data_IF_355679207446
#
_entry.id   IF_355679207446
#
_cell.length_a   1.000
_cell.length_b   1.000
_cell.length_c   1.000
_cell.angle_alpha   90.00
_cell.angle_beta   90.00
_cell.angle_gamma   90.00
#
_symmetry.space_group_name_H-M   'P 1'
#
loop_
_entity.id
_entity.type
_entity.pdbx_description
1 polymer ?
#
# COMPACT_ATOMS: atom_id res chain seq x y z
N UNK A 1 -63.08 -12.75 -25.62
CA UNK A 1 -63.29 -14.18 -25.95
C UNK A 1 -62.32 -15.14 -25.53
N UNK A 2 -61.96 -15.29 -24.63
CA UNK A 2 -62.50 -17.31 -24.57
C UNK A 2 -61.97 -18.21 -25.12
N UNK A 3 -61.18 -19.32 -25.09
CA UNK A 3 -61.09 -20.10 -23.85
C UNK A 3 -59.88 -21.03 -23.57
N UNK A 4 -59.42 -21.33 -23.04
CA UNK A 4 -59.76 -22.05 -21.82
C UNK A 4 -59.38 -23.97 -22.08
N UNK A 5 -58.26 -24.51 -21.53
CA UNK A 5 -58.47 -25.58 -21.07
C UNK A 5 -56.88 -26.65 -20.91
N UNK A 6 -56.53 -26.52 -19.78
CA UNK A 6 -56.53 -27.38 -18.44
C UNK A 6 -56.06 -29.01 -18.61
N UNK A 7 -55.41 -29.34 -17.78
CA UNK A 7 -54.70 -30.92 -17.24
C UNK A 7 -53.68 -30.27 -16.41
N UNK A 8 -53.65 -30.54 -15.27
CA UNK A 8 -53.78 -31.57 -13.96
C UNK A 8 -52.88 -32.84 -13.84
N UNK A 9 -52.18 -33.07 -12.99
CA UNK A 9 -51.88 -34.54 -12.44
C UNK A 9 -50.51 -34.37 -11.24
N UNK A 10 -50.56 -34.75 -9.86
CA UNK A 10 -51.52 -34.94 -8.91
C UNK A 10 -50.31 -35.06 -8.15
N UNK A 11 -50.85 -34.96 -6.66
CA UNK A 11 -50.11 -34.80 -5.21
C UNK A 11 -49.70 -36.44 -4.78
N UNK A 12 -48.66 -36.34 -4.24
CA UNK A 12 -47.92 -37.93 -2.93
C UNK A 12 -47.78 -37.36 -1.92
N UNK A 13 -48.80 -37.11 -0.67
CA UNK A 13 -48.83 -36.93 0.90
C UNK A 13 -48.09 -38.59 0.94
N UNK A 14 -47.49 -38.81 2.03
CA UNK A 14 -46.91 -39.62 2.80
C UNK A 14 -47.48 -39.26 4.30
N UNK A 15 -48.01 -40.21 5.63
CA UNK A 15 -48.75 -39.89 6.06
C UNK A 15 -48.15 -39.96 7.75
N UNK A 16 -49.22 -39.41 8.37
CA UNK A 16 -49.29 -38.65 9.90
C UNK A 16 -48.97 -40.37 10.81
N UNK A 17 -48.29 -40.75 11.41
CA UNK A 17 -48.27 -42.09 11.98
C UNK A 17 -48.28 -41.24 13.86
N UNK A 18 -49.14 -41.29 14.43
CA UNK A 18 -49.60 -41.50 16.21
C UNK A 18 -47.80 -41.06 17.40
N UNK A 19 -48.88 -40.70 17.72
CA UNK A 19 -48.46 -40.27 19.20
C UNK A 19 -49.09 -42.02 20.39
N UNK A 20 -47.71 -42.36 20.41
CA UNK A 20 -48.00 -43.22 21.97
C UNK A 20 -46.80 -43.10 23.00
N UNK A 21 -47.36 -42.41 23.98
CA UNK A 21 -46.08 -41.96 25.20
C UNK A 21 -46.39 -43.30 26.06
N UNK A 22 -45.20 -44.23 25.77
CA UNK A 22 -45.12 -44.89 26.85
C UNK A 22 -44.29 -44.65 28.14
N UNK A 23 -44.75 -44.30 28.93
CA UNK A 23 -43.93 -44.67 30.41
C UNK A 23 -43.47 -45.54 30.80
N UNK A 24 -41.99 -45.54 30.59
CA UNK A 24 -41.22 -46.50 31.17
C UNK A 24 -40.07 -46.50 32.17
N UNK A 25 -40.37 -45.89 33.78
CA UNK A 25 -39.96 -45.80 34.38
C UNK A 25 -38.79 -46.97 34.69
N UNK A 26 -37.61 -46.97 34.16
CA UNK A 26 -36.35 -47.90 34.29
C UNK A 26 -35.64 -47.59 35.29
N UNK A 27 -35.12 -47.96 36.19
CA UNK A 27 -33.81 -47.52 37.65
C UNK A 27 -32.60 -47.23 36.90
N UNK A 28 -32.54 -46.16 37.40
CA UNK A 28 -31.00 -45.75 37.66
C UNK A 28 -29.78 -46.95 37.93
N UNK A 29 -28.91 -47.78 37.01
CA UNK A 29 -28.11 -48.27 37.63
C UNK A 29 -26.61 -47.49 36.99
N UNK A 30 -25.98 -46.90 38.04
CA UNK A 30 -24.87 -45.66 37.69
C UNK A 30 -23.85 -46.71 37.83
N UNK A 31 -22.85 -47.53 36.74
CA UNK A 31 -22.28 -48.05 36.45
C UNK A 31 -21.07 -47.17 36.48
N UNK A 32 -20.52 -46.92 37.75
CA UNK A 32 -19.19 -45.85 38.04
C UNK A 32 -18.42 -46.16 37.22
N UNK A 33 -18.06 -46.19 35.58
CA UNK A 33 -16.37 -46.69 35.54
C UNK A 33 -15.53 -45.06 35.85
N UNK A 34 -14.87 -45.81 36.79
CA UNK A 34 -13.88 -44.76 37.34
C UNK A 34 -12.85 -45.16 36.48
N UNK A 35 -12.65 -43.76 35.32
CA UNK A 35 -11.81 -43.17 34.68
C UNK A 35 -10.36 -42.54 35.50
N UNK A 36 -9.44 -42.52 35.59
CA UNK A 36 -8.37 -42.20 36.49
C UNK A 36 -8.28 -40.28 35.73
N UNK A 37 -8.50 -39.87 37.12
CA UNK A 37 -7.71 -38.06 36.92
C UNK A 37 -6.84 -37.84 35.70
N UNK A 38 -5.69 -38.22 35.26
CA UNK A 38 -4.82 -38.15 34.23
C UNK A 38 -5.65 -38.43 32.87
N UNK A 39 -6.47 -39.24 32.92
CA UNK A 39 -7.10 -39.13 31.51
C UNK A 39 -8.35 -38.32 31.03
N UNK A 40 -8.67 -37.70 31.69
CA UNK A 40 -9.41 -36.46 31.70
C UNK A 40 -8.76 -35.15 31.34
N UNK A 41 -7.64 -35.27 31.93
CA UNK A 41 -6.76 -34.32 32.14
C UNK A 41 -5.86 -34.00 30.59
N UNK A 42 -5.95 -35.39 29.99
CA UNK A 42 -5.08 -35.26 28.71
C UNK A 42 -6.30 -35.32 27.59
N UNK A 43 -7.60 -35.51 27.87
CA UNK A 43 -8.57 -35.21 26.62
C UNK A 43 -9.04 -33.00 26.86
N UNK A 44 -8.76 -33.47 28.14
CA UNK A 44 -8.94 -31.23 28.21
C UNK A 44 -8.13 -30.72 27.67
N UNK A 45 -6.78 -31.04 28.02
CA UNK A 45 -5.05 -30.03 27.33
C UNK A 45 -5.16 -30.51 25.82
N UNK A 46 -5.46 -31.56 25.27
CA UNK A 46 -5.74 -32.11 24.03
C UNK A 46 -7.09 -31.69 23.31
N UNK A 47 -8.00 -31.85 23.41
CA UNK A 47 -9.06 -31.00 22.91
C UNK A 47 -9.05 -29.65 23.28
N UNK A 48 -8.46 -28.98 24.08
CA UNK A 48 -8.14 -26.90 24.44
C UNK A 48 -7.29 -26.51 23.36
N UNK A 49 -5.82 -27.39 22.58
CA UNK A 49 -5.35 -27.25 22.12
C UNK A 49 -5.81 -27.05 20.46
N UNK A 50 -6.57 -27.99 20.52
CA UNK A 50 -7.22 -28.25 19.29
C UNK A 50 -8.56 -27.70 19.08
N UNK A 51 -9.28 -26.98 19.55
CA UNK A 51 -9.62 -25.63 19.33
C UNK A 51 -9.19 -24.22 19.00
N UNK A 52 -8.49 -23.83 20.19
CA UNK A 52 -7.10 -22.36 19.55
C UNK A 52 -6.47 -22.78 18.47
N UNK A 53 -5.76 -24.04 18.61
CA UNK A 53 -5.33 -24.50 16.62
C UNK A 53 -6.53 -23.95 15.52
N UNK A 54 -7.51 -24.16 15.86
CA UNK A 54 -8.78 -24.48 14.83
C UNK A 54 -9.69 -23.14 14.61
N UNK A 55 -9.46 -22.23 16.02
CA UNK A 55 -9.65 -20.87 16.42
C UNK A 55 -8.67 -20.01 15.55
N UNK A 56 -7.46 -20.44 15.65
CA UNK A 56 -6.10 -19.32 14.95
C UNK A 56 -6.56 -19.83 13.38
N UNK A 57 -6.69 -21.25 13.19
CA UNK A 57 -6.46 -21.37 11.54
C UNK A 57 -7.70 -21.00 10.82
N UNK A 58 -9.10 -20.93 11.67
CA UNK A 58 -10.26 -20.03 11.08
C UNK A 58 -9.96 -18.67 11.19
N UNK A 59 -9.70 -17.70 12.55
CA UNK A 59 -8.78 -16.49 12.29
C UNK A 59 -7.61 -16.19 11.09
N UNK A 60 -7.27 -17.07 11.23
CA UNK A 60 -6.16 -16.91 9.94
C UNK A 60 -7.11 -17.10 8.27
N UNK A 61 -7.59 -17.69 8.33
CA UNK A 61 -8.20 -18.17 7.18
C UNK A 61 -9.51 -17.04 6.74
N UNK A 62 -10.41 -16.00 8.13
CA UNK A 62 -11.11 -15.63 7.96
C UNK A 62 -10.66 -14.43 7.32
N UNK A 63 -9.46 -13.76 6.93
CA UNK A 63 -8.86 -13.13 6.28
C UNK A 63 -9.17 -13.11 4.75
N UNK A 64 -9.33 -14.31 4.27
CA UNK A 64 -9.44 -14.59 2.42
C UNK A 64 -11.05 -14.32 2.53
N UNK A 65 -10.63 -12.92 1.19
CA UNK A 65 -11.29 -12.29 0.57
C UNK A 65 -12.55 -12.07 0.64
N UNK A 66 -13.11 -10.86 0.77
CA UNK A 66 -14.24 -10.54 -0.11
C UNK A 66 -13.47 -9.51 -1.36
N UNK A 67 -13.27 -10.23 -2.09
CA UNK A 67 -12.89 -9.76 -3.38
C UNK A 67 -14.08 -8.76 -3.92
N UNK A 68 -14.53 -8.05 -3.16
CA UNK A 68 -15.50 -6.88 -3.17
C UNK A 68 -14.80 -5.87 -3.50
N UNK A 69 -13.88 -5.33 -3.60
CA UNK A 69 -12.75 -3.91 -3.92
C UNK A 69 -12.20 -3.87 -5.67
N UNK A 70 -13.17 -2.94 -6.21
CA UNK A 70 -12.50 -2.62 -7.40
C UNK A 70 -11.12 -2.22 -7.63
N UNK A 71 -10.23 -3.06 -6.79
CA UNK A 71 -8.48 -3.12 -6.52
C UNK A 71 -7.87 -4.09 -6.55
N UNK A 72 -7.17 -4.99 -6.76
CA UNK A 72 -6.57 -5.92 -6.53
C UNK A 72 -5.48 -5.62 -5.38
N UNK A 73 -5.23 -6.24 -4.12
CA UNK A 73 -4.18 -5.65 -3.76
C UNK A 73 -3.00 -5.73 -3.94
N UNK A 74 -2.34 -4.94 -3.19
CA UNK A 74 -0.41 -4.77 -3.68
C UNK A 74 -0.09 -6.01 -2.79
N UNK A 75 0.75 -6.78 -3.39
CA UNK A 75 1.94 -7.94 -2.97
C UNK A 75 2.74 -6.92 -1.84
N UNK A 76 2.90 -8.06 -0.64
CA UNK A 76 3.79 -7.60 0.56
C UNK A 76 5.68 -7.86 -0.22
N UNK A 77 5.81 -6.86 -0.34
CA UNK A 77 6.99 -6.80 -0.52
C UNK A 77 7.60 -6.64 0.62
N UNK A 78 9.05 -7.81 0.75
CA UNK A 78 10.18 -7.56 1.93
C UNK A 78 11.11 -6.81 2.00
N UNK A 79 10.79 -5.23 2.03
CA UNK A 79 11.33 -4.09 2.15
C UNK A 79 12.52 -4.39 3.13
N UNK A 80 13.61 -4.27 2.65
CA UNK A 80 14.70 -3.68 3.47
C UNK A 80 14.88 -2.98 5.12
N UNK A 81 13.30 -1.49 4.99
CA UNK A 81 12.93 -0.90 5.95
C UNK A 81 12.44 -1.61 7.14
N UNK A 82 11.49 -2.75 6.89
CA UNK A 82 10.39 -3.64 7.83
C UNK A 82 10.50 -4.00 8.88
N UNK A 83 11.79 -4.59 9.04
CA UNK A 83 12.27 -5.11 10.27
C UNK A 83 12.14 -4.30 11.41
N UNK A 84 12.40 -4.79 12.90
CA UNK A 84 12.27 -3.84 13.83
C UNK A 84 13.25 -3.12 14.34
N UNK A 85 14.58 -3.88 13.77
CA UNK A 85 15.72 -3.12 13.69
C UNK A 85 16.25 -2.85 12.59
N UNK A 86 15.60 -2.74 11.47
CA UNK A 86 16.29 -2.31 9.66
C UNK A 86 16.37 -0.67 9.45
N UNK A 87 17.56 -0.20 9.32
CA UNK A 87 17.06 1.11 8.62
C UNK A 87 16.68 1.24 7.15
N UNK A 88 16.38 1.89 7.39
CA UNK A 88 16.10 2.71 5.33
C UNK A 88 17.58 2.58 4.77
N UNK A 89 17.43 2.07 3.46
CA UNK A 89 18.56 1.80 2.16
C UNK A 89 18.78 2.89 1.77
N UNK A 90 20.35 3.87 2.58
CA UNK A 90 20.13 5.51 2.29
C UNK A 90 20.95 5.61 0.63
N UNK A 91 21.27 4.50 -0.22
CA UNK A 91 21.54 4.53 -1.49
C UNK A 91 20.28 4.28 -2.18
N UNK A 92 19.64 3.68 -1.82
CA UNK A 92 17.94 3.25 -2.26
C UNK A 92 17.56 4.76 -2.56
N UNK A 93 17.68 5.47 -1.25
CA UNK A 93 16.89 6.79 -0.66
C UNK A 93 17.83 7.86 -2.26
N UNK A 94 19.11 7.79 -2.42
CA UNK A 94 19.78 8.82 -3.42
C UNK A 94 19.04 8.48 -4.88
N UNK A 95 19.09 7.14 -4.90
CA UNK A 95 18.76 6.48 -6.53
C UNK A 95 17.37 7.62 -6.76
N UNK A 96 16.09 7.02 -5.38
CA UNK A 96 15.16 6.87 -5.68
C UNK A 96 14.90 8.71 -5.91
N UNK A 97 15.70 9.64 -5.21
CA UNK A 97 15.37 10.94 -5.68
C UNK A 97 16.26 11.64 -7.22
N UNK A 98 16.82 10.58 -7.65
CA UNK A 98 17.06 10.33 -9.06
C UNK A 98 16.21 10.66 -9.78
N UNK A 99 15.56 9.45 -9.43
CA UNK A 99 14.49 9.12 -10.37
C UNK A 99 13.17 9.98 -10.15
N UNK A 100 12.99 10.58 -9.01
CA UNK A 100 11.92 11.27 -8.76
C UNK A 100 12.41 12.90 -9.57
N UNK A 101 13.63 13.48 -9.28
CA UNK A 101 14.11 14.56 -10.40
C UNK A 101 13.70 14.53 -11.97
N UNK A 102 14.13 13.32 -12.09
CA UNK A 102 14.10 13.16 -13.81
C UNK A 102 12.78 12.54 -14.32
N UNK A 103 11.73 12.32 -13.69
CA UNK A 103 10.89 11.44 -14.10
C UNK A 103 9.74 12.54 -13.64
N UNK A 104 9.41 11.95 -12.14
CA UNK A 104 8.29 12.49 -11.39
C UNK A 104 7.95 14.38 -11.39
N UNK A 105 9.19 14.76 -11.18
CA UNK A 105 9.34 16.14 -10.74
C UNK A 105 8.33 17.14 -12.20
N UNK A 106 8.57 16.53 -12.94
CA UNK A 106 7.67 17.53 -14.02
C UNK A 106 6.19 17.10 -13.89
N UNK A 107 5.51 16.42 -12.94
CA UNK A 107 4.36 16.38 -13.02
C UNK A 107 3.67 16.72 -11.38
N UNK A 108 4.86 16.07 -9.81
CA UNK A 108 4.14 15.97 -9.26
C UNK A 108 5.32 17.01 -8.58
N UNK A 109 4.10 17.08 -7.23
CA UNK A 109 5.30 18.06 -6.29
C UNK A 109 5.50 17.42 -4.82
N UNK A 110 6.91 18.34 -4.30
CA UNK A 110 7.25 17.43 -2.96
C UNK A 110 7.18 18.85 -2.09
N UNK A 111 5.98 19.24 -1.48
CA UNK A 111 5.94 20.62 -0.96
C UNK A 111 6.15 20.82 0.75
N UNK A 112 6.61 19.52 0.77
CA UNK A 112 7.25 19.48 2.12
C UNK A 112 8.88 19.19 2.20
N UNK A 113 9.86 18.97 1.11
CA UNK A 113 11.06 18.68 0.72
C UNK A 113 11.38 19.83 0.33
N UNK A 114 12.50 20.14 1.36
CA UNK A 114 13.58 21.06 1.05
C UNK A 114 15.00 20.32 0.67
N UNK A 115 15.98 21.37 0.30
CA UNK A 115 16.99 20.79 -0.31
C UNK A 115 17.91 19.88 0.67
N UNK A 116 17.78 21.07 1.92
CA UNK A 116 18.49 20.77 3.39
C UNK A 116 18.13 18.94 3.86
N UNK A 117 17.46 18.92 3.82
CA UNK A 117 16.81 17.73 4.00
C UNK A 117 17.23 16.57 3.74
N UNK A 118 18.11 16.58 2.49
CA UNK A 118 18.89 15.57 1.57
C UNK A 118 20.45 15.58 2.36
N UNK A 119 20.77 16.61 3.02
CA UNK A 119 22.01 16.60 3.90
C UNK A 119 22.52 15.51 4.83
N UNK A 120 23.26 15.06 4.52
CA UNK A 120 23.40 13.61 5.62
C UNK A 120 22.69 12.25 5.53
N UNK A 121 21.58 12.72 4.43
CA UNK A 121 20.91 11.55 4.27
C UNK A 121 21.82 10.72 3.06
N UNK A 122 21.31 11.90 1.94
CA UNK A 122 21.44 11.04 0.97
C UNK A 122 22.81 11.43 -0.43
N UNK A 123 22.70 13.24 0.19
CA UNK A 123 23.49 13.73 -0.26
C UNK A 123 24.79 14.73 0.77
N UNK A 124 25.68 14.57 0.44
CA UNK A 124 26.83 15.44 0.71
C UNK A 124 26.17 17.13 1.23
N UNK A 125 26.41 17.98 2.17
CA UNK A 125 26.40 19.51 1.39
C UNK A 125 26.48 19.80 0.43
N UNK A 126 27.51 19.59 -0.36
CA UNK A 126 27.90 20.56 -1.37
C UNK A 126 27.57 20.00 -2.51
N UNK A 127 26.99 18.62 -2.21
CA UNK A 127 26.38 17.48 -3.14
C UNK A 127 24.61 18.36 -3.31
N UNK A 128 24.54 18.68 -2.18
CA UNK A 128 22.81 19.37 -2.57
C UNK A 128 22.83 20.91 -2.15
N UNK A 129 23.94 21.53 -2.50
CA UNK A 129 24.03 22.79 -3.11
C UNK A 129 24.12 23.26 -4.72
N UNK A 130 24.44 21.90 -4.69
CA UNK A 130 24.58 21.68 -6.73
C UNK A 130 23.48 21.60 -7.06
N UNK A 131 22.68 20.32 -6.52
CA UNK A 131 21.40 20.32 -6.70
C UNK A 131 20.39 21.29 -6.63
N UNK A 132 20.45 21.94 -5.72
CA UNK A 132 19.71 23.04 -5.26
C UNK A 132 19.70 24.43 -6.31
N UNK A 133 21.10 24.31 -6.67
CA UNK A 133 21.60 25.88 -7.70
C UNK A 133 21.26 25.35 -9.03
N UNK A 134 21.06 24.01 -9.57
CA UNK A 134 20.32 23.31 -10.81
C UNK A 134 18.64 24.16 -10.80
N UNK A 135 18.45 24.35 -9.96
CA UNK A 135 16.63 25.27 -10.53
C UNK A 135 16.74 26.86 -10.23
N UNK A 136 15.93 27.57 -10.87
CA UNK A 136 15.90 28.78 -10.88
C UNK A 136 14.88 29.25 -9.90
N UNK A 137 14.81 29.47 -8.99
CA UNK A 137 13.74 29.98 -7.92
C UNK A 137 13.47 31.67 -8.15
N UNK A 138 12.25 31.87 -8.30
CA UNK A 138 11.49 33.15 -8.02
C UNK A 138 12.15 33.72 -6.77
N UNK A 139 12.52 34.78 -6.25
CA UNK A 139 12.67 35.43 -5.13
C UNK A 139 12.49 37.18 -5.18
N UNK A 140 12.39 37.64 -4.29
CA UNK A 140 12.46 39.34 -4.02
C UNK A 140 10.81 39.63 -3.55
N UNK A 141 10.22 40.84 -3.16
CA UNK A 141 10.90 41.48 -4.16
C UNK A 141 12.91 42.39 -3.58
N UNK A 142 13.25 42.59 -5.00
CA UNK A 142 14.39 43.79 -4.84
C UNK A 142 14.23 45.32 -4.31
N UNK A 143 15.49 46.18 -4.46
CA UNK A 143 15.37 47.64 -3.93
C UNK A 143 13.97 48.45 -5.23
N UNK A 144 14.39 48.15 -6.18
CA UNK A 144 13.32 48.11 -7.80
C UNK A 144 12.08 47.58 -7.61
N UNK A 145 11.25 47.07 -5.98
CA UNK A 145 10.20 46.14 -6.12
C UNK A 145 9.80 44.89 -7.47
N UNK A 146 10.90 45.04 -7.98
CA UNK A 146 10.97 43.59 -9.26
C UNK A 146 10.92 42.63 -8.07
N UNK A 147 10.64 40.94 -8.94
CA UNK A 147 10.53 40.14 -8.66
C UNK A 147 11.91 39.20 -9.71
N UNK A 148 12.92 38.69 -8.94
CA UNK A 148 14.12 38.24 -9.84
C UNK A 148 13.74 36.47 -9.83
N UNK A 149 15.05 36.02 -10.47
CA UNK A 149 15.20 34.95 -10.29
C UNK A 149 16.39 34.75 -10.05
N UNK A 150 17.16 33.58 -9.11
CA UNK A 150 18.19 33.19 -8.44
C UNK A 150 18.53 31.74 -8.80
N UNK A 151 19.56 31.17 -8.30
CA UNK A 151 19.60 29.74 -8.38
C UNK A 151 19.16 28.99 -6.70
N UNK A 152 18.67 28.07 -6.77
CA UNK A 152 17.98 27.39 -5.53
C UNK A 152 19.35 27.55 -4.65
N UNK A 153 18.58 27.67 -3.18
CA UNK A 153 19.75 27.36 -2.28
C UNK A 153 19.07 26.37 -1.18
N UNK A 154 19.79 25.59 -0.13
CA UNK A 154 19.53 24.69 0.61
C UNK A 154 18.06 24.74 1.41
N UNK A 155 17.72 26.10 1.67
CA UNK A 155 16.69 26.10 2.61
C UNK A 155 15.56 26.68 1.53
N UNK A 156 15.65 26.66 0.19
CA UNK A 156 14.47 26.29 -0.61
C UNK A 156 13.65 24.42 -0.69
N UNK A 157 12.23 24.73 -0.99
CA UNK A 157 12.08 23.55 -1.08
C UNK A 157 12.39 23.27 -2.73
N UNK A 158 12.02 22.04 -3.20
CA UNK A 158 12.08 21.62 -4.29
C UNK A 158 10.70 22.55 -5.24
N UNK A 159 11.05 23.04 -6.60
CA UNK A 159 10.23 23.89 -7.00
C UNK A 159 8.59 22.94 -7.76
N UNK A 160 7.47 23.18 -7.58
CA UNK A 160 6.66 22.62 -7.79
C UNK A 160 6.76 22.63 -9.58
N UNK A 161 6.18 22.02 -10.21
CA UNK A 161 5.93 21.33 -11.67
C UNK A 161 4.98 22.68 -12.11
N UNK A 162 3.94 23.15 -11.29
CA UNK A 162 3.20 24.08 -12.17
C UNK A 162 2.74 25.03 -11.03
N UNK A 163 2.32 26.62 -11.25
CA UNK A 163 1.84 27.51 -10.19
C UNK A 163 0.79 27.23 -9.40
N UNK A 164 -0.30 26.34 -9.69
CA UNK A 164 -1.53 25.84 -9.26
C UNK A 164 -1.94 24.85 -9.70
N UNK A 165 -3.25 24.72 -9.00
CA UNK A 165 -4.00 23.24 -8.93
C UNK A 165 -4.68 23.11 -10.57
N UNK A 166 -5.17 24.84 -10.54
CA UNK A 166 -5.93 24.58 -12.10
C UNK A 166 -4.73 24.40 -13.42
N UNK A 167 -3.67 24.87 -13.36
CA UNK A 167 -2.65 24.86 -14.14
C UNK A 167 -2.27 23.30 -14.54
N UNK A 168 -1.87 22.58 -13.34
CA UNK A 168 -1.90 21.16 -12.90
C UNK A 168 -2.69 20.32 -13.86
N UNK A 169 -4.56 20.43 -12.94
CA UNK A 169 -5.55 19.98 -14.07
C UNK A 169 -5.39 20.26 -15.74
N UNK A 170 -5.22 21.51 -15.94
CA UNK A 170 -5.23 21.57 -17.79
C UNK A 170 -4.26 20.84 -18.10
N UNK A 171 -2.75 20.38 -17.55
CA UNK A 171 -2.04 19.92 -18.53
C UNK A 171 -2.32 18.77 -18.24
N UNK A 172 -2.99 18.24 -17.30
CA UNK A 172 -3.34 16.49 -17.35
C UNK A 172 -5.04 16.44 -17.18
N UNK A 173 -5.54 16.52 -18.38
CA UNK A 173 -6.33 16.38 -19.03
C UNK A 173 -7.75 15.96 -17.46
N UNK A 174 -7.93 17.02 -16.91
CA UNK A 174 -8.45 17.63 -15.97
C UNK A 174 -8.11 16.82 -14.38
N UNK A 175 -7.40 15.71 -14.74
CA UNK A 175 -6.89 15.12 -13.35
C UNK A 175 -5.62 15.68 -12.57
N UNK A 176 -5.95 15.76 -11.15
CA UNK A 176 -4.63 16.44 -10.57
C UNK A 176 -3.67 15.92 -9.88
N UNK A 177 -2.17 16.12 -10.43
CA UNK A 177 -1.12 14.60 -9.80
C UNK A 177 -1.70 15.32 -8.18
N UNK A 178 -1.16 13.97 -7.66
CA UNK A 178 -1.09 14.34 -6.29
C UNK A 178 0.33 15.03 -5.59
N UNK A 179 0.30 15.50 -4.22
CA UNK A 179 1.39 15.92 -3.88
C UNK A 179 1.97 14.76 -3.09
N UNK A 180 3.72 14.16 -3.42
CA UNK A 180 4.15 12.77 -3.25
C UNK A 180 5.38 13.15 -1.94
N UNK A 181 4.79 13.90 -1.09
CA UNK A 181 5.55 14.45 -0.39
C UNK A 181 5.39 13.18 1.02
N UNK A 182 3.86 12.86 1.04
CA UNK A 182 3.23 11.99 2.54
C UNK A 182 2.64 10.72 1.63
N UNK A 183 2.85 10.98 0.35
CA UNK A 183 1.73 9.59 -0.33
C UNK A 183 2.17 8.20 -0.35
N UNK A 184 3.37 8.33 0.57
CA UNK A 184 3.35 6.55 1.14
C UNK A 184 2.37 6.55 2.76
N UNK A 185 2.20 7.31 3.01
CA UNK A 185 1.43 7.56 4.34
C UNK A 185 0.36 7.82 3.86
N UNK A 186 -0.46 8.18 2.88
CA UNK A 186 -1.57 8.87 2.67
C UNK A 186 -2.35 7.60 1.76
N UNK A 187 -1.97 6.43 1.28
CA UNK A 187 -2.09 5.37 0.99
C UNK A 187 -2.42 4.61 1.69
N UNK A 188 -3.46 3.44 1.74
CA UNK A 188 -3.38 2.16 2.17
C UNK A 188 -2.35 1.26 1.90
N UNK A 189 -1.44 0.18 2.62
CA UNK A 189 -0.63 -0.12 2.03
C UNK A 189 0.62 0.10 1.74
N UNK A 190 0.96 1.94 1.59
CA UNK A 190 1.59 2.63 1.44
C UNK A 190 3.14 2.26 0.83
N UNK A 191 4.27 1.74 0.60
CA UNK A 191 5.22 1.16 0.05
C UNK A 191 4.67 0.22 -1.20
N UNK A 192 3.84 -0.36 -0.64
CA UNK A 192 4.01 -2.13 -1.60
C UNK A 192 2.63 -1.35 -2.04
N UNK A 193 2.01 -0.31 -2.26
CA UNK A 193 0.71 0.11 -3.01
C UNK A 193 1.60 0.43 -4.30
N UNK A 194 2.65 1.88 -3.52
CA UNK A 194 3.27 2.69 -4.89
C UNK A 194 4.10 1.29 -6.17
N UNK A 195 4.97 1.02 -5.10
CA UNK A 195 5.60 -0.42 -6.06
C UNK A 195 4.83 -0.75 -7.16
N UNK A 196 3.45 -1.63 -6.54
CA UNK A 196 2.48 -2.37 -7.29
C UNK A 196 1.71 -1.67 -8.45
N UNK A 197 1.69 -0.16 -8.17
CA UNK A 197 0.67 1.03 -9.18
C UNK A 197 2.08 0.56 -10.28
N UNK A 198 3.14 1.13 -9.63
CA UNK A 198 4.03 1.55 -10.96
C UNK A 198 4.56 0.56 -11.73
N UNK A 199 4.11 -0.49 -11.46
CA UNK A 199 4.51 -1.62 -11.94
C UNK A 199 3.55 -2.51 -12.35
N UNK A 200 2.48 -2.10 -12.23
CA UNK A 200 1.03 -2.68 -12.56
C UNK A 200 0.60 -2.43 -14.14
N UNK A 201 0.88 -2.15 -14.59
CA UNK A 201 0.55 -0.79 -15.91
C UNK A 201 0.15 -2.22 -16.63
N UNK A 202 -0.85 -2.82 -16.94
CA UNK A 202 -0.91 -3.89 -18.50
C UNK A 202 -2.50 -3.20 -18.56
N UNK A 203 -2.78 -4.18 -19.90
CA UNK A 203 -3.66 -4.15 -20.63
C UNK A 203 -5.57 -4.33 -20.28
N UNK A 204 -6.25 -3.53 -20.13
CA UNK A 204 -7.74 -3.77 -19.57
C UNK A 204 -8.38 -5.81 -20.17
N UNK A 205 -8.69 -6.07 -19.24
CA UNK A 205 -9.30 -7.00 -19.55
C UNK A 205 -10.01 -7.16 -20.52
N UNK A 206 -10.91 -8.25 -21.19
CA UNK A 206 -11.31 -8.38 -22.47
C UNK A 206 -12.83 -7.85 -21.77
N UNK A 207 -13.63 -7.16 -22.87
CA UNK A 207 -14.69 -6.57 -22.46
C UNK A 207 -14.76 -4.81 -21.31
N UNK A 208 -13.75 -4.85 -21.00
CA UNK A 208 -13.83 -3.61 -20.21
C UNK A 208 -12.69 -2.47 -21.17
N UNK A 209 -13.34 -0.75 -21.41
CA UNK A 209 -13.43 -0.08 -21.77
C UNK A 209 -13.01 1.08 -21.38
N UNK A 210 -11.91 1.57 -21.30
CA UNK A 210 -11.71 2.78 -20.59
C UNK A 210 -12.27 3.98 -21.33
N UNK A 211 -12.21 5.41 -20.59
CA UNK A 211 -12.47 6.30 -20.98
C UNK A 211 -11.29 6.88 -22.20
N UNK A 212 -11.03 8.14 -23.08
CA UNK A 212 -10.35 8.70 -24.01
C UNK A 212 -8.91 9.20 -22.55
N UNK A 213 -8.03 8.95 -22.75
CA UNK A 213 -6.69 9.45 -21.64
C UNK A 213 -6.37 8.52 -20.28
N UNK A 214 -7.62 7.64 -20.39
CA UNK A 214 -7.01 6.37 -19.19
C UNK A 214 -6.37 5.50 -19.09
N UNK A 215 -5.74 4.73 -18.10
CA UNK A 215 -4.74 3.75 -18.42
C UNK A 215 -5.71 2.68 -17.72
N UNK A 216 -5.37 1.62 -17.86
CA UNK A 216 -5.76 0.48 -16.95
C UNK A 216 -4.50 0.28 -15.76
N UNK A 217 -4.73 -0.10 -14.72
CA UNK A 217 -4.04 -0.54 -13.56
C UNK A 217 -4.68 -1.25 -12.61
N UNK A 218 -4.64 -2.42 -12.43
CA UNK A 218 -5.83 -3.38 -11.46
C UNK A 218 -5.34 -2.73 -9.94
N UNK A 219 -4.32 -2.12 -9.71
CA UNK A 219 -4.14 -1.89 -8.05
C UNK A 219 -4.93 -0.81 -7.75
N UNK A 220 -5.42 0.51 -9.06
CA UNK A 220 -5.73 1.75 -8.75
C UNK A 220 -7.46 1.17 -8.11
N UNK A 221 -7.92 2.04 -7.67
CA UNK A 221 -9.62 2.24 -7.16
C UNK A 221 -10.43 2.52 -8.38
N UNK A 222 -10.91 1.47 -9.19
CA UNK A 222 -11.53 1.28 -10.36
C UNK A 222 -10.79 0.85 -11.04
N UNK A 223 -9.51 1.03 -11.81
CA UNK A 223 -8.88 0.19 -12.28
C UNK A 223 -8.70 1.21 -13.48
N UNK A 224 -9.06 2.26 -13.94
CA UNK A 224 -8.73 3.62 -14.34
C UNK A 224 -7.82 4.62 -13.63
N UNK A 225 -6.84 5.09 -14.12
CA UNK A 225 -5.90 6.18 -13.96
C UNK A 225 -5.51 7.14 -14.57
N UNK A 226 -5.77 8.31 -14.61
CA UNK A 226 -5.05 9.28 -15.63
C UNK A 226 -3.39 9.39 -16.03
N UNK A 227 -2.72 8.64 -14.96
CA UNK A 227 -1.64 8.48 -15.15
C UNK A 227 -0.55 7.92 -15.87
N UNK A 228 -0.43 7.82 -17.33
CA UNK A 228 0.73 7.00 -17.92
C UNK A 228 1.75 6.20 -16.80
N UNK A 229 1.89 5.31 -17.99
CA UNK A 229 3.26 4.58 -17.62
C UNK A 229 4.40 5.28 -17.71
N UNK A 230 5.20 5.76 -16.52
CA UNK A 230 6.29 6.28 -16.31
C UNK A 230 7.54 6.04 -16.11
N UNK A 231 7.55 4.81 -15.92
CA UNK A 231 8.73 4.21 -15.44
C UNK A 231 9.28 2.58 -16.65
N UNK A 232 9.93 2.95 -17.24
CA UNK A 232 10.68 1.94 -18.64
C UNK A 232 12.22 1.40 -17.99
N UNK A 233 12.34 0.47 -18.31
CA UNK A 233 13.73 -0.39 -18.13
C UNK A 233 14.73 0.86 -19.37
N UNK A 234 16.05 1.17 -18.50
CA UNK A 234 17.09 1.44 -19.13
C UNK A 234 16.64 3.48 -19.02
N UNK A 235 15.72 3.82 -18.89
CA UNK A 235 15.24 5.35 -18.95
C UNK A 235 16.21 6.41 -18.49
N UNK A 236 16.70 6.25 -17.12
CA UNK A 236 17.57 7.00 -16.51
C UNK A 236 18.94 6.10 -16.43
N UNK A 237 20.36 7.30 -15.97
CA UNK A 237 21.53 6.66 -16.14
C UNK A 237 21.94 6.91 -14.24
N UNK A 238 21.56 5.69 -13.43
CA UNK A 238 22.19 6.44 -12.17
C UNK A 238 23.42 6.46 -11.95
N UNK A 239 24.29 7.48 -11.05
CA UNK A 239 25.37 7.86 -10.69
C UNK A 239 26.03 6.93 -10.12
N UNK A 240 25.91 5.61 -9.36
CA UNK A 240 26.67 4.49 -9.05
C UNK A 240 26.68 3.29 -10.24
N UNK A 241 26.19 3.59 -11.10
CA UNK A 241 26.53 2.55 -12.04
C UNK A 241 25.31 1.09 -11.99
N UNK A 242 24.08 1.15 -10.93
CA UNK A 242 23.28 0.50 -10.83
C UNK A 242 22.41 -0.17 -12.58
N UNK A 243 21.62 -0.77 -12.69
CA UNK A 243 21.12 -1.15 -13.88
C UNK A 243 19.60 -0.93 -13.42
N UNK A 244 19.46 0.14 -14.29
CA UNK A 244 17.50 0.72 -14.54
C UNK A 244 16.71 -0.05 -14.83
N UNK A 245 16.28 -0.89 -14.20
CA UNK A 245 14.90 -1.88 -14.99
C UNK A 245 13.91 -0.95 -14.18
N UNK A 246 13.01 -1.29 -14.66
CA UNK A 246 11.51 -0.60 -14.32
C UNK A 246 11.35 -1.05 -12.34
N UNK A 247 11.57 -2.24 -12.57
CA UNK A 247 11.72 -2.61 -10.99
C UNK A 247 12.66 -2.14 -9.76
N UNK A 248 13.58 -1.76 -10.53
CA UNK A 248 14.95 -1.50 -9.82
C UNK A 248 14.34 0.64 -9.59
N UNK A 249 14.15 1.22 -10.57
CA UNK A 249 13.25 2.39 -10.84
C UNK A 249 12.09 2.78 -9.34
N UNK A 250 11.41 1.73 -9.65
CA UNK A 250 9.89 1.49 -8.82
C UNK A 250 10.62 1.04 -7.20
N UNK A 251 11.48 0.50 -6.82
CA UNK A 251 12.41 0.05 -5.62
C UNK A 251 12.83 0.95 -4.85
N UNK A 252 13.42 1.62 -5.67
CA UNK A 252 14.58 3.33 -5.53
C UNK A 252 13.65 4.38 -4.91
N UNK A 253 12.67 4.59 -6.02
CA UNK A 253 11.35 5.69 -5.73
C UNK A 253 10.48 5.60 -4.59
N UNK A 254 10.21 4.28 -4.43
CA UNK A 254 9.63 4.16 -3.40
C UNK A 254 10.17 4.29 -2.01
N UNK A 255 11.51 3.99 -1.97
CA UNK A 255 12.48 4.11 -0.64
C UNK A 255 12.74 5.38 -0.33
N UNK A 256 12.84 6.37 -1.69
CA UNK A 256 12.70 7.85 -1.50
C UNK A 256 11.48 8.16 -0.87
N UNK A 257 10.53 7.20 -1.18
CA UNK A 257 9.28 8.04 -0.77
C UNK A 257 8.69 7.76 0.05
N UNK A 258 9.13 6.30 1.01
CA UNK A 258 9.11 5.86 2.24
C UNK A 258 9.91 7.30 3.05
N UNK A 259 10.87 7.64 2.77
CA UNK A 259 11.90 8.20 3.58
C UNK A 259 11.51 9.61 3.35
N UNK A 260 10.64 10.28 2.60
CA UNK A 260 10.42 11.39 2.54
C UNK A 260 9.11 11.87 3.21
N UNK A 261 8.04 10.75 3.48
CA UNK A 261 6.87 10.76 4.03
C UNK A 261 7.39 10.58 5.49
N UNK A 262 8.58 9.59 6.49
CA UNK A 262 8.96 9.44 7.51
C UNK A 262 10.69 9.63 7.64
N UNK A 263 10.74 11.14 7.66
CA UNK A 263 12.25 11.31 7.82
C UNK A 263 12.62 10.68 9.05
N UNK A 264 11.86 10.59 10.14
CA UNK A 264 12.27 10.22 11.70
C UNK A 264 12.64 8.60 11.78
N UNK A 265 12.12 8.09 10.45
CA UNK A 265 12.35 6.44 10.71
C UNK A 265 13.59 5.78 11.13
N UNK A 266 14.57 6.14 10.87
CA UNK A 266 16.15 5.37 11.44
C UNK A 266 16.13 6.25 12.58
N UNK A 267 16.13 7.00 13.16
CA UNK A 267 16.02 8.26 14.53
C UNK A 267 14.86 7.12 15.48
N UNK A 268 13.88 7.19 14.92
CA UNK A 268 12.56 6.77 15.87
C UNK A 268 12.95 5.18 16.07
N UNK A 269 13.26 4.29 15.31
CA UNK A 269 13.74 2.79 15.29
C UNK A 269 15.38 2.69 16.10
N UNK A 270 16.05 3.82 16.11
CA UNK A 270 17.13 3.47 17.26
C UNK A 270 17.09 4.28 18.46
N UNK A 271 15.72 4.91 18.79
CA UNK A 271 15.41 5.15 20.18
C UNK A 271 14.54 4.21 20.93
N UNK A 272 13.45 3.44 19.80
CA UNK A 272 13.23 1.83 20.41
C UNK A 272 14.18 1.35 20.89
N UNK A 273 15.27 0.57 20.30
CA UNK A 273 16.23 0.27 20.74
C UNK A 273 16.88 0.47 21.94
N UNK A 274 17.20 2.01 22.14
CA UNK A 274 17.90 1.95 23.42
C UNK A 274 16.73 2.20 24.31
N UNK A 275 15.70 2.75 24.07
CA UNK A 275 14.64 2.77 25.18
C UNK A 275 14.07 1.16 25.61
N UNK A 276 13.80 -0.04 24.97
CA UNK A 276 13.89 -1.29 25.02
C UNK A 276 15.11 -1.65 25.82
N UNK A 277 16.60 -1.31 25.26
CA UNK A 277 17.57 -1.84 26.69
C UNK A 277 17.11 -1.00 27.72
N UNK A 278 16.63 0.13 28.25
CA UNK A 278 16.80 0.50 29.42
C UNK A 278 15.21 -0.23 30.30
N UNK A 279 14.45 -0.27 29.39
CA UNK A 279 13.43 -1.26 30.24
C UNK A 279 13.32 -2.52 30.80
N UNK A 280 14.32 -3.04 29.91
CA UNK A 280 14.89 -4.84 30.43
C UNK A 280 16.01 -4.78 31.00
#
# INVERSE_FOLDING_TARGET
MSSSSLLFYRTQRLPLFLIIRSNSTASTTSRVQSTTKWKRLTYQIGGSLVAVGTLGYCWARSQALLASSDKAHPAQIPWTFNGPFSSLDHAAIRRGFEVYKQVCAACHSMKFLQYRHLVGVCYTEDDAKKEAADNLIEDGPDDDGLMFTRPGKLTDHVPPPYKNDKAAKAANNGALPPDLSLISLGRGDGPNYIFSLLTGYQDPPAGVKGEENLHYNPYFGGGWIAMAKQLYDDQIEYTDGTKATETQLAADVVSFLKWSAEREHDDRKKMAVKGMNYIV
#
